data_IF_725479426245
#
_entry.id   IF_725479426245
#
_cell.length_a   1.000
_cell.length_b   1.000
_cell.length_c   1.000
_cell.angle_alpha   90.00
_cell.angle_beta   90.00
_cell.angle_gamma   90.00
#
_symmetry.space_group_name_H-M   'P 1'
#
loop_
_entity.id
_entity.type
_entity.pdbx_description
1 polymer ?
#
# COMPACT_ATOMS: atom_id res chain seq x y z
N UNK A 1 10.91 -9.53 -1.91
CA UNK A 1 10.30 -8.88 -2.40
C UNK A 1 10.12 -7.36 -2.93
N UNK A 2 10.87 -6.68 -2.88
CA UNK A 2 11.03 -5.35 -2.75
C UNK A 2 9.82 -4.76 -3.63
N UNK A 3 8.65 -4.37 -3.20
CA UNK A 3 7.66 -3.25 -4.17
C UNK A 3 8.10 -1.84 -4.22
N UNK A 4 8.24 -0.75 -4.31
CA UNK A 4 8.23 0.58 -4.74
C UNK A 4 7.31 1.17 -5.23
N UNK A 5 6.17 2.12 -4.80
CA UNK A 5 5.52 2.70 -5.40
C UNK A 5 5.96 4.25 -5.88
N UNK A 6 6.06 4.71 -7.09
CA UNK A 6 6.37 5.49 -8.07
C UNK A 6 4.95 6.36 -8.16
N UNK A 7 5.31 7.70 -8.18
CA UNK A 7 3.82 9.04 -8.06
C UNK A 7 4.72 9.73 -9.22
N UNK A 8 3.69 10.24 -10.21
CA UNK A 8 4.16 11.10 -10.74
C UNK A 8 3.05 12.36 -11.30
N UNK A 9 3.46 13.42 -11.08
CA UNK A 9 2.63 14.89 -10.87
C UNK A 9 3.06 15.84 -11.73
N UNK A 10 2.45 16.61 -12.11
CA UNK A 10 2.42 17.88 -13.18
C UNK A 10 2.47 18.94 -12.04
N UNK A 11 3.92 19.75 -11.61
CA UNK A 11 3.63 20.85 -10.90
C UNK A 11 3.81 22.00 -11.13
N UNK A 12 3.33 22.83 -10.80
CA UNK A 12 3.21 24.52 -10.94
C UNK A 12 3.55 25.37 -10.19
N UNK A 13 4.55 26.36 -10.27
CA UNK A 13 5.47 26.95 -9.53
C UNK A 13 5.71 26.08 -7.99
N UNK A 14 5.98 24.64 -7.58
CA UNK A 14 6.31 24.31 -6.27
C UNK A 14 6.73 23.10 -7.13
N UNK A 15 7.96 22.99 -6.19
CA UNK A 15 9.08 21.82 -6.15
C UNK A 15 9.41 21.36 -4.70
N UNK A 16 9.42 19.83 -5.20
CA UNK A 16 10.37 19.03 -3.73
C UNK A 16 8.90 18.59 -3.22
N UNK A 17 7.93 18.24 -3.91
CA UNK A 17 6.03 17.90 -3.30
C UNK A 17 7.43 16.31 -2.75
N UNK A 18 7.21 16.62 -0.92
CA UNK A 18 7.45 15.75 0.10
C UNK A 18 6.51 15.63 1.14
N UNK A 19 6.15 14.44 1.61
CA UNK A 19 5.79 14.10 2.69
C UNK A 19 5.87 15.36 3.73
N UNK A 20 5.26 16.18 4.31
CA UNK A 20 5.56 16.74 4.94
C UNK A 20 6.06 15.99 6.93
N UNK A 21 7.36 16.20 6.57
CA UNK A 21 8.30 15.55 7.91
C UNK A 21 9.35 14.64 6.85
N UNK A 22 9.53 14.41 5.75
CA UNK A 22 10.55 13.40 4.96
C UNK A 22 9.58 12.35 4.84
N UNK A 23 10.06 11.00 4.28
CA UNK A 23 9.70 9.67 3.94
C UNK A 23 9.98 8.69 5.21
N UNK A 24 10.76 9.09 6.63
CA UNK A 24 11.24 8.34 7.34
C UNK A 24 10.49 8.62 8.62
N UNK A 25 9.83 9.62 8.99
CA UNK A 25 9.19 9.62 10.43
C UNK A 25 7.84 8.74 10.62
N UNK A 26 8.27 8.10 11.63
CA UNK A 26 7.23 6.82 11.62
C UNK A 26 6.18 7.60 12.60
N UNK A 27 5.95 8.74 12.79
CA UNK A 27 4.82 9.81 13.10
C UNK A 27 4.71 11.02 11.68
N UNK A 28 5.24 10.28 10.52
CA UNK A 28 4.48 10.67 9.31
C UNK A 28 2.46 10.68 9.52
N UNK A 29 1.61 11.56 10.16
CA UNK A 29 0.65 11.31 9.26
C UNK A 29 0.49 11.73 8.45
N UNK A 30 0.34 10.92 7.35
CA UNK A 30 -0.09 11.00 6.25
C UNK A 30 -1.82 12.30 6.63
N UNK A 31 -1.31 13.36 6.68
CA UNK A 31 -2.87 14.01 6.61
C UNK A 31 -3.82 13.89 5.69
N UNK A 32 -3.02 13.54 4.65
CA UNK A 32 -4.24 12.73 3.53
C UNK A 32 -4.39 11.50 3.31
N UNK A 33 -5.19 10.66 3.90
CA UNK A 33 -5.27 9.57 3.77
C UNK A 33 -5.05 9.12 2.45
N UNK A 34 -3.78 8.62 2.35
CA UNK A 34 -3.37 8.18 0.67
C UNK A 34 -3.83 6.55 0.79
N UNK A 35 -4.80 6.57 0.28
CA UNK A 35 -5.99 5.47 -0.37
C UNK A 35 -5.06 4.85 -1.61
N UNK A 36 -3.91 4.38 -1.45
CA UNK A 36 -3.34 3.28 -2.50
C UNK A 36 -4.36 2.26 -3.23
N UNK A 37 -4.84 2.72 -4.06
CA UNK A 37 -6.02 1.76 -4.85
C UNK A 37 -5.27 0.84 -5.98
N UNK A 38 -5.23 -0.41 -5.86
CA UNK A 38 -4.69 -1.00 -6.43
C UNK A 38 -4.89 -2.46 -6.85
N UNK A 39 -4.50 -2.93 -7.82
CA UNK A 39 -5.18 -4.83 -8.13
C UNK A 39 -4.22 -5.78 -8.20
N UNK A 40 -4.22 -6.45 -7.56
CA UNK A 40 -3.21 -7.38 -7.07
C UNK A 40 -3.03 -9.22 -7.36
N UNK A 41 -1.92 -9.43 -8.47
CA UNK A 41 -1.85 -10.37 -9.07
C UNK A 41 -0.75 -11.30 -8.01
N UNK A 42 -1.80 -12.26 -7.05
CA UNK A 42 -1.09 -13.62 -6.52
C UNK A 42 0.05 -14.27 -6.80
N UNK A 43 1.67 -14.28 -6.51
CA UNK A 43 2.38 -15.00 -6.52
C UNK A 43 2.11 -16.23 -7.17
N UNK A 44 1.75 -16.94 -6.39
CA UNK A 44 1.37 -18.62 -6.41
C UNK A 44 0.66 -18.96 -7.87
N UNK A 45 -0.94 -18.19 -8.35
CA UNK A 45 -2.07 -18.87 -8.94
C UNK A 45 -2.11 -17.60 -9.76
N UNK A 46 -1.61 -16.95 -10.19
CA UNK A 46 -0.92 -15.42 -11.23
C UNK A 46 -2.16 -14.77 -11.42
N UNK A 47 -3.48 -14.94 -10.69
CA UNK A 47 -4.89 -14.46 -10.78
C UNK A 47 -4.54 -12.63 -10.00
N UNK A 48 -5.15 -12.14 -10.55
CA UNK A 48 -5.21 -10.23 -10.63
C UNK A 48 -7.03 -10.68 -9.72
N UNK A 49 -6.38 -9.49 -8.45
CA UNK A 49 -7.97 -9.04 -7.70
C UNK A 49 -9.11 -8.86 -8.75
N UNK A 50 -10.22 -9.31 -8.31
CA UNK A 50 -11.35 -8.71 -9.08
C UNK A 50 -11.82 -7.26 -8.76
N UNK A 51 -11.48 -7.06 -7.28
CA UNK A 51 -11.70 -5.66 -6.68
C UNK A 51 -10.52 -4.72 -6.51
N UNK A 52 -10.71 -3.67 -6.38
CA UNK A 52 -9.52 -2.55 -6.24
C UNK A 52 -9.49 -2.93 -4.55
N UNK A 53 -8.31 -3.08 -4.13
CA UNK A 53 -8.05 -2.43 -3.01
C UNK A 53 -7.16 -1.38 -2.27
N UNK A 54 -7.95 -0.77 -1.17
CA UNK A 54 -7.40 0.27 -0.42
C UNK A 54 -6.37 0.21 0.55
N UNK A 55 -5.52 0.47 0.61
CA UNK A 55 -3.93 0.47 2.30
C UNK A 55 -4.22 1.63 2.38
N UNK A 56 -4.12 1.68 3.74
CA UNK A 56 -3.99 3.22 4.69
C UNK A 56 -2.42 2.28 5.72
N UNK A 57 -1.24 3.20 4.97
CA UNK A 57 0.38 3.01 5.34
C UNK A 57 -0.08 2.67 7.22
N UNK A 58 -0.63 3.14 8.15
CA UNK A 58 -0.68 3.52 8.94
C UNK A 58 -1.54 2.47 9.75
N UNK A 59 -2.34 1.96 9.27
CA UNK A 59 -3.33 0.50 9.40
C UNK A 59 -2.13 -0.40 9.30
N UNK A 60 -2.62 -1.40 10.50
CA UNK A 60 -2.00 -2.82 10.26
C UNK A 60 -2.25 -3.83 11.27
N UNK A 61 -2.43 -5.30 10.73
CA UNK A 61 -3.04 -6.11 11.24
C UNK A 61 -2.07 -7.58 11.23
N UNK A 62 -2.65 -8.46 12.39
CA UNK A 62 -1.82 -9.32 12.64
C UNK A 62 -2.09 -10.53 11.53
N UNK A 63 -0.50 -10.90 11.32
CA UNK A 63 -0.80 -12.31 10.22
C UNK A 63 -1.10 -13.59 11.08
N UNK A 64 -1.85 -14.30 10.63
CA UNK A 64 -2.29 -15.40 11.19
C UNK A 64 -1.28 -16.59 11.05
N UNK A 65 -1.16 -17.14 11.93
CA UNK A 65 0.46 -18.25 12.30
C UNK A 65 1.60 -17.53 12.31
N UNK A 66 1.55 -16.23 12.61
CA UNK A 66 2.81 -15.36 12.80
C UNK A 66 2.95 -14.44 13.28
N UNK A 67 4.09 -13.60 13.85
CA UNK A 67 4.62 -13.14 14.93
C UNK A 67 4.26 -11.11 14.42
N UNK A 68 4.47 -11.60 12.95
CA UNK A 68 4.80 -10.41 12.36
C UNK A 68 3.31 -9.47 11.69
N UNK A 69 3.46 -8.23 11.24
CA UNK A 69 2.17 -7.49 10.94
C UNK A 69 2.34 -6.99 9.55
N UNK A 70 1.05 -6.52 8.90
CA UNK A 70 1.00 -6.73 7.91
C UNK A 70 -0.03 -5.55 7.82
N UNK A 71 -0.32 -4.40 6.14
CA UNK A 71 -0.88 -3.63 6.13
C UNK A 71 -2.51 -4.55 5.71
N UNK A 72 -1.99 -5.58 4.95
CA UNK A 72 -3.15 -6.26 4.33
C UNK A 72 -3.23 -8.03 4.49
N UNK A 73 -4.01 -8.26 5.36
CA UNK A 73 -4.08 -9.96 4.73
C UNK A 73 -5.24 -10.89 3.99
N UNK A 74 -5.23 -11.13 3.16
CA UNK A 74 -6.05 -11.41 2.32
C UNK A 74 -5.93 -13.03 1.74
N UNK A 75 -7.52 -14.11 2.25
CA UNK A 75 -7.02 -15.68 1.23
C UNK A 75 -7.59 -15.20 -0.02
N UNK A 76 -6.93 -15.37 -1.10
CA UNK A 76 -6.77 -15.29 -2.14
C UNK A 76 -8.22 -16.41 -2.34
N UNK A 77 -9.48 -16.04 -3.03
CA UNK A 77 -10.17 -17.01 -3.72
C UNK A 77 -10.23 -17.54 -5.06
N UNK A 78 -9.89 -19.26 -4.28
CA UNK A 78 -9.40 -20.04 -6.00
C UNK A 78 -10.58 -19.92 -6.40
N UNK A 79 -10.99 -19.75 -7.56
CA UNK A 79 -12.26 -20.20 -8.13
C UNK A 79 -11.90 -21.16 -8.97
N UNK A 80 -12.42 -22.31 -8.39
CA UNK A 80 -12.43 -23.88 -9.21
C UNK A 80 -13.55 -23.88 -10.30
#
# INVERSE_FOLDING_TARGET
MRMVLRISADLENITELEPRKGTNDPNFVYDFKVLIIYRMKCGACRELSQKETCLIFSETTLMPNSRGTANLVQKVCFSL
#
